data_IF_980323025999
#
_entry.id   IF_980323025999
#
_cell.length_a   1.000
_cell.length_b   1.000
_cell.length_c   1.000
_cell.angle_alpha   90.00
_cell.angle_beta   90.00
_cell.angle_gamma   90.00
#
_symmetry.space_group_name_H-M   'P 1'
#
loop_
_entity.id
_entity.type
_entity.pdbx_description
1 polymer ?
#
# COMPACT_ATOMS: atom_id res chain seq x y z
N UNK A 1 15.64 -9.20 14.25
CA UNK A 1 16.08 -8.72 12.80
C UNK A 1 15.90 -7.14 13.08
N UNK A 2 16.21 -6.48 11.80
CA UNK A 2 15.61 -5.27 11.59
C UNK A 2 14.41 -4.88 10.65
N UNK A 3 14.14 -3.48 10.90
CA UNK A 3 12.86 -3.40 10.07
C UNK A 3 13.43 -2.56 8.74
N UNK A 4 13.13 -3.04 7.50
CA UNK A 4 13.72 -2.22 6.46
C UNK A 4 12.95 -1.08 6.11
N UNK A 5 14.06 0.15 6.11
CA UNK A 5 12.62 1.25 5.19
C UNK A 5 13.32 1.53 3.69
N UNK A 6 12.70 1.26 2.80
CA UNK A 6 12.72 1.68 1.41
C UNK A 6 11.94 2.83 0.99
N UNK A 7 12.73 4.31 0.82
CA UNK A 7 12.89 5.63 -0.16
C UNK A 7 13.59 5.54 -1.14
N UNK A 8 13.16 6.80 -1.82
CA UNK A 8 13.83 7.52 -2.92
C UNK A 8 13.53 8.42 -3.80
N UNK A 9 14.61 9.89 -3.45
CA UNK A 9 14.68 11.27 -3.80
C UNK A 9 13.52 11.26 -5.29
N UNK A 10 13.52 10.40 -6.34
CA UNK A 10 12.68 10.27 -6.94
C UNK A 10 10.75 10.60 -6.69
N UNK A 11 10.38 10.13 -5.78
CA UNK A 11 9.24 10.41 -4.92
C UNK A 11 9.05 12.04 -4.90
N UNK A 12 10.28 12.78 -4.75
CA UNK A 12 10.15 14.70 -5.02
C UNK A 12 10.27 14.94 -6.56
N UNK A 13 9.98 14.02 -7.11
CA UNK A 13 9.91 14.22 -8.74
C UNK A 13 8.72 14.35 -9.04
N UNK A 14 8.30 13.48 -8.68
CA UNK A 14 6.42 13.34 -8.88
C UNK A 14 5.77 14.56 -8.52
N UNK A 15 5.71 15.36 -9.19
CA UNK A 15 4.81 16.93 -9.28
C UNK A 15 3.15 16.51 -9.40
N UNK A 16 2.38 16.98 -8.83
CA UNK A 16 0.53 17.36 -8.91
C UNK A 16 0.51 18.48 -8.97
N UNK A 17 -1.00 19.20 -9.71
CA UNK A 17 -1.13 20.29 -10.09
C UNK A 17 -1.08 21.09 -8.45
N UNK A 18 -0.77 22.16 -8.09
CA UNK A 18 -1.49 22.87 -6.89
C UNK A 18 -2.69 22.72 -6.57
N UNK A 19 -2.81 22.56 -4.82
CA UNK A 19 -4.03 22.05 -4.32
C UNK A 19 -4.46 20.73 -4.19
N UNK A 20 -3.46 19.86 -5.22
CA UNK A 20 -3.98 18.36 -5.24
C UNK A 20 -3.32 17.49 -3.89
N UNK A 21 -4.48 16.83 -3.17
CA UNK A 21 -3.81 16.30 -1.87
C UNK A 21 -2.96 15.64 -2.02
N UNK A 22 -2.27 14.73 -2.61
CA UNK A 22 -1.90 13.52 -3.08
C UNK A 22 0.10 14.95 -3.84
N UNK A 23 0.43 15.45 -2.70
CA UNK A 23 1.38 16.41 -2.80
C UNK A 23 3.25 15.98 -2.37
N UNK A 24 3.87 17.00 -2.73
CA UNK A 24 5.31 16.10 -2.29
C UNK A 24 5.26 16.46 -0.91
N UNK A 25 4.80 17.07 -0.39
CA UNK A 25 4.99 17.50 1.16
C UNK A 25 4.53 16.45 2.48
N UNK A 26 3.84 15.39 1.16
CA UNK A 26 3.51 13.97 2.47
C UNK A 26 4.69 13.47 2.62
N UNK A 27 5.87 13.08 1.48
CA UNK A 27 6.80 12.48 1.88
C UNK A 27 7.78 12.69 2.55
N UNK A 28 7.83 14.56 2.47
CA UNK A 28 8.81 15.37 3.23
C UNK A 28 8.18 15.35 4.92
N UNK A 29 6.74 14.95 4.98
CA UNK A 29 6.59 14.88 6.26
C UNK A 29 6.78 13.99 7.03
N UNK A 30 6.58 12.73 6.23
CA UNK A 30 6.69 11.68 6.40
C UNK A 30 8.00 11.45 6.89
N UNK A 31 9.29 11.54 6.07
CA UNK A 31 10.78 11.55 6.34
C UNK A 31 11.01 12.12 7.54
N UNK A 32 10.67 13.56 7.55
CA UNK A 32 11.21 14.43 8.92
C UNK A 32 10.13 13.63 10.20
N UNK A 33 9.13 12.82 10.23
CA UNK A 33 8.94 11.96 11.25
C UNK A 33 10.11 10.78 11.48
N UNK A 34 9.95 9.92 10.51
CA UNK A 34 10.86 9.09 10.48
C UNK A 34 12.45 9.06 10.64
N UNK A 35 13.00 10.30 10.54
CA UNK A 35 14.30 11.23 11.12
C UNK A 35 14.43 11.41 12.61
N UNK A 36 13.50 10.68 13.01
CA UNK A 36 13.20 11.21 14.84
C UNK A 36 14.25 10.06 15.78
N UNK A 37 14.89 10.59 16.57
CA UNK A 37 15.95 9.24 17.05
C UNK A 37 15.62 7.85 17.69
N UNK A 38 14.12 7.46 17.81
CA UNK A 38 13.42 6.46 18.24
C UNK A 38 13.39 5.56 16.88
N UNK A 39 13.09 6.20 15.64
CA UNK A 39 13.66 5.36 14.13
C UNK A 39 15.24 5.14 14.10
N UNK A 40 16.29 5.42 14.85
CA UNK A 40 17.72 5.46 14.37
C UNK A 40 17.77 3.80 13.82
N UNK A 41 17.53 2.76 14.52
CA UNK A 41 17.50 1.75 14.16
C UNK A 41 17.09 0.40 12.51
N UNK A 42 16.55 1.91 12.15
CA UNK A 42 15.54 1.47 11.08
C UNK A 42 16.74 1.16 10.04
N UNK A 43 16.90 0.00 9.00
CA UNK A 43 17.71 -0.33 8.35
C UNK A 43 16.92 0.26 7.04
N UNK A 44 17.39 1.60 6.44
CA UNK A 44 17.07 2.52 5.52
C UNK A 44 18.08 2.00 3.94
N UNK A 45 17.30 1.79 3.20
CA UNK A 45 17.53 1.25 2.23
C UNK A 45 17.38 2.27 0.41
N UNK A 46 17.83 2.91 -0.07
CA UNK A 46 17.19 3.22 -1.74
C UNK A 46 16.16 2.42 -1.91
N UNK A 47 15.20 2.56 -2.46
CA UNK A 47 14.25 1.89 -3.34
C UNK A 47 14.75 1.75 -4.71
N UNK A 48 15.05 0.44 -5.41
CA UNK A 48 15.44 0.62 -6.54
C UNK A 48 15.05 1.08 -7.77
N UNK A 49 15.38 0.70 -8.58
CA UNK A 49 14.51 1.21 -10.41
C UNK A 49 14.16 -0.33 -10.34
N UNK A 50 12.84 -0.69 -10.62
CA UNK A 50 12.21 -1.97 -10.79
C UNK A 50 12.49 -2.23 -12.54
N UNK A 51 12.72 -3.46 -12.60
CA UNK A 51 12.82 -3.79 -14.52
C UNK A 51 10.92 -3.54 -14.96
N UNK A 52 11.26 -3.66 -16.19
CA UNK A 52 9.85 -3.94 -16.88
C UNK A 52 9.30 -5.10 -16.92
N UNK A 53 9.91 -6.40 -16.49
CA UNK A 53 9.19 -7.18 -15.87
C UNK A 53 8.90 -7.40 -14.66
N UNK A 54 9.03 -6.59 -13.85
CA UNK A 54 8.33 -6.76 -12.44
C UNK A 54 6.81 -5.80 -12.74
N UNK A 55 6.61 -4.84 -13.71
CA UNK A 55 5.47 -3.94 -13.87
C UNK A 55 4.61 -5.01 -14.61
N UNK A 56 5.30 -6.33 -15.50
CA UNK A 56 4.21 -7.17 -16.47
C UNK A 56 3.82 -8.35 -15.46
N UNK A 57 4.01 -8.51 -14.49
CA UNK A 57 3.85 -9.79 -13.67
C UNK A 57 2.13 -9.17 -13.11
N UNK A 58 1.60 -7.60 -13.47
CA UNK A 58 0.18 -7.26 -13.58
C UNK A 58 -0.41 -6.17 -14.42
N UNK A 59 0.33 -5.39 -15.05
CA UNK A 59 0.31 -4.71 -16.14
C UNK A 59 0.03 -5.03 -17.59
N UNK A 60 -0.31 -5.04 -18.58
CA UNK A 60 -0.07 -5.34 -19.98
C UNK A 60 0.99 -4.22 -20.25
N UNK A 61 2.15 -4.44 -21.78
CA UNK A 61 3.05 -3.78 -22.28
C UNK A 61 2.16 -2.87 -22.34
N UNK A 62 1.19 -2.68 -23.06
CA UNK A 62 0.39 -1.47 -23.69
C UNK A 62 0.54 -0.55 -22.21
N UNK A 63 -0.21 -0.70 -21.36
CA UNK A 63 -0.29 0.31 -20.45
C UNK A 63 0.91 0.78 -19.85
N UNK A 64 2.18 -0.05 -19.80
CA UNK A 64 3.27 0.69 -19.22
C UNK A 64 3.61 1.31 -20.64
N UNK A 65 3.84 1.11 -21.52
CA UNK A 65 3.79 2.38 -22.62
C UNK A 65 3.01 3.18 -22.81
N UNK A 66 1.65 3.13 -22.66
CA UNK A 66 1.02 4.59 -22.27
C UNK A 66 1.46 5.10 -21.23
N UNK A 67 1.86 4.96 -20.20
CA UNK A 67 2.39 5.73 -19.08
C UNK A 67 3.96 6.42 -19.21
N UNK A 68 4.97 5.32 -19.94
CA UNK A 68 5.80 6.33 -20.25
C UNK A 68 5.62 7.16 -21.81
N UNK A 69 4.67 6.65 -22.24
CA UNK A 69 4.58 8.08 -23.16
C UNK A 69 4.00 9.63 -22.90
N UNK A 70 2.72 8.86 -21.58
CA UNK A 70 2.12 10.26 -21.44
C UNK A 70 3.22 11.27 -20.37
N UNK A 71 4.48 10.63 -19.92
CA UNK A 71 5.30 11.56 -19.02
C UNK A 71 5.26 13.21 -19.98
N UNK A 72 5.24 14.14 -19.74
CA UNK A 72 5.55 15.33 -20.03
C UNK A 72 6.88 15.48 -19.96
N UNK A 73 7.41 16.56 -20.70
CA UNK A 73 8.83 17.05 -20.81
C UNK A 73 8.63 17.98 -19.77
N UNK A 74 7.90 19.15 -19.77
CA UNK A 74 7.36 20.15 -18.57
C UNK A 74 6.12 20.28 -18.46
N UNK A 75 5.81 21.09 -17.13
CA UNK A 75 4.27 20.76 -16.41
C UNK A 75 3.65 19.49 -15.80
N UNK A 76 2.67 19.66 -15.86
CA UNK A 76 1.77 18.83 -15.68
C UNK A 76 0.70 17.88 -16.76
N UNK A 77 0.12 16.38 -16.35
CA UNK A 77 -0.92 16.26 -17.67
C UNK A 77 -1.92 15.41 -16.61
N UNK A 78 -2.94 15.72 -17.17
CA UNK A 78 -3.94 14.33 -16.51
C UNK A 78 -4.12 13.13 -17.19
N UNK A 79 -4.04 12.23 -16.36
CA UNK A 79 -4.58 10.61 -17.18
C UNK A 79 -5.91 10.74 -16.86
N UNK A 80 -6.58 11.23 -15.69
CA UNK A 80 -8.61 11.11 -15.79
C UNK A 80 -8.33 12.20 -14.75
N UNK A 81 -9.70 12.38 -13.97
CA UNK A 81 -9.97 13.55 -12.97
C UNK A 81 -9.14 13.90 -11.89
N UNK A 82 -8.69 13.39 -11.73
CA UNK A 82 -7.75 12.89 -10.65
C UNK A 82 -6.47 12.35 -10.45
N UNK A 83 -5.78 11.99 -11.66
CA UNK A 83 -4.35 11.33 -11.79
C UNK A 83 -3.39 12.10 -12.68
N UNK A 84 -2.63 12.50 -12.03
CA UNK A 84 -1.83 13.33 -12.82
C UNK A 84 -0.90 12.80 -12.94
N UNK A 85 0.41 13.14 -13.93
CA UNK A 85 1.66 13.23 -14.63
C UNK A 85 2.55 14.06 -14.46
N UNK A 86 3.51 14.72 -14.23
CA UNK A 86 4.67 15.53 -14.06
C UNK A 86 6.37 14.86 -15.04
N UNK A 87 7.12 15.68 -15.53
CA UNK A 87 8.29 14.99 -15.60
C UNK A 87 9.32 14.54 -14.44
N UNK A 88 9.37 13.05 -14.07
CA UNK A 88 10.06 12.51 -13.10
C UNK A 88 9.00 11.39 -12.84
N UNK A 89 7.50 11.31 -12.98
CA UNK A 89 6.46 11.06 -12.64
C UNK A 89 7.14 9.00 -12.76
N UNK A 90 7.64 8.61 -14.07
CA UNK A 90 7.03 7.48 -14.60
C UNK A 90 8.55 6.76 -13.54
N UNK A 91 9.58 7.57 -13.60
CA UNK A 91 10.68 7.37 -12.63
C UNK A 91 10.48 6.74 -11.10
N UNK A 92 9.31 8.11 -10.72
CA UNK A 92 9.00 7.65 -9.10
C UNK A 92 8.35 6.56 -8.79
N UNK A 93 7.42 6.00 -9.62
CA UNK A 93 6.16 5.25 -9.77
C UNK A 93 7.27 3.99 -9.99
N UNK A 94 8.11 4.09 -10.96
CA UNK A 94 9.20 2.90 -11.19
C UNK A 94 9.90 2.33 -9.53
N UNK A 95 10.37 3.06 -9.27
CA UNK A 95 10.99 3.11 -7.51
C UNK A 95 10.00 2.62 -6.72
N UNK A 96 8.65 3.43 -6.78
CA UNK A 96 7.59 2.73 -5.51
C UNK A 96 7.56 0.81 -5.95
N UNK A 97 7.48 0.87 -7.34
CA UNK A 97 7.50 -0.70 -7.78
C UNK A 97 8.21 -1.81 -7.68
N UNK A 98 9.61 -0.98 -7.49
CA UNK A 98 10.77 -1.07 -7.43
C UNK A 98 11.73 -1.66 -5.88
N UNK A 99 10.63 -0.56 -5.10
CA UNK A 99 10.77 -0.76 -3.52
C UNK A 99 9.94 -2.01 -2.60
N UNK A 100 9.53 -2.13 -3.36
CA UNK A 100 8.10 -3.21 -3.10
C UNK A 100 9.01 -4.58 -3.32
N UNK A 101 9.18 -4.65 -4.96
CA UNK A 101 10.10 -6.10 -4.73
C UNK A 101 11.06 -6.25 -4.07
N UNK A 102 11.98 -5.22 -3.82
CA UNK A 102 13.12 -5.42 -3.24
C UNK A 102 12.96 -5.35 -1.42
N UNK A 103 11.80 -4.99 -1.45
CA UNK A 103 11.08 -5.67 0.47
C UNK A 103 10.88 -6.93 0.18
N UNK A 104 9.74 -7.09 -0.87
CA UNK A 104 9.60 -8.90 -0.96
C UNK A 104 10.74 -9.66 -0.91
N UNK A 105 12.01 -9.50 -1.60
CA UNK A 105 13.06 -9.96 -1.78
C UNK A 105 13.80 -9.99 -0.37
N UNK A 106 14.04 -8.62 0.45
CA UNK A 106 15.18 -8.83 1.69
C UNK A 106 13.92 -9.75 2.83
N UNK A 107 12.82 -9.39 2.68
CA UNK A 107 11.88 -9.87 3.65
C UNK A 107 11.97 -11.72 3.63
N UNK A 108 11.86 -12.04 2.36
CA UNK A 108 11.89 -13.71 2.01
C UNK A 108 13.26 -14.28 2.44
N UNK A 109 14.53 -13.54 2.34
CA UNK A 109 16.15 -13.79 1.94
C UNK A 109 15.93 -13.91 3.79
N UNK A 110 15.41 -13.54 4.64
CA UNK A 110 15.56 -13.05 5.84
C UNK A 110 17.08 -12.14 6.32
N UNK A 111 16.92 -10.78 5.21
CA UNK A 111 18.06 -10.11 5.11
C UNK A 111 17.28 -8.92 5.98
N UNK A 112 15.95 -8.96 6.55
CA UNK A 112 15.03 -7.76 7.09
C UNK A 112 13.97 -8.62 7.70
N UNK A 113 13.06 -8.14 8.90
CA UNK A 113 12.39 -8.90 9.77
C UNK A 113 10.83 -8.52 8.95
N UNK A 114 11.05 -7.11 8.56
CA UNK A 114 9.72 -7.12 7.82
C UNK A 114 10.41 -6.08 7.31
N UNK A 115 9.43 -4.88 5.99
CA UNK A 115 9.37 -3.93 5.45
C UNK A 115 8.57 -2.56 5.39
N UNK A 116 8.58 -1.80 5.39
CA UNK A 116 8.15 -0.36 5.16
C UNK A 116 8.52 0.28 3.57
N UNK A 117 7.77 0.50 2.86
CA UNK A 117 8.24 1.40 1.56
C UNK A 117 7.35 2.56 1.53
N UNK A 118 8.19 3.69 2.15
CA UNK A 118 7.60 4.89 2.08
C UNK A 118 8.31 5.71 0.62
N UNK A 119 7.20 5.18 -0.99
CA UNK A 119 7.39 5.77 -1.82
C UNK A 119 6.04 6.38 -2.13
N UNK A 120 6.20 7.40 -3.66
CA UNK A 120 5.24 7.92 -4.06
C UNK A 120 5.50 7.97 -5.53
N UNK A 121 4.56 7.66 -6.64
CA UNK A 121 2.99 7.69 -6.17
C UNK A 121 2.20 6.45 -5.69
N UNK A 122 1.54 6.40 -5.19
CA UNK A 122 0.47 5.24 -4.57
C UNK A 122 0.14 4.03 -5.66
N UNK A 123 -0.18 2.85 -5.23
CA UNK A 123 -1.07 1.84 -6.31
C UNK A 123 -1.99 0.94 -6.46
N UNK A 124 -2.47 1.47 -5.31
CA UNK A 124 -3.84 0.05 -5.16
C UNK A 124 -4.89 0.45 -5.91
N UNK A 125 -5.31 1.24 -6.62
CA UNK A 125 -6.50 1.77 -6.90
C UNK A 125 -5.73 1.61 -8.85
N UNK A 126 -4.40 1.35 -9.31
CA UNK A 126 -4.44 0.93 -10.49
C UNK A 126 -4.39 -0.03 -10.92
N UNK A 127 -5.41 -0.40 -11.82
CA UNK A 127 -6.61 -1.54 -12.81
C UNK A 127 -5.25 -2.20 -13.62
N UNK A 128 -5.05 -3.20 -14.35
CA UNK A 128 -4.69 -3.76 -15.61
C UNK A 128 -4.42 -2.94 -16.40
N UNK A 129 -5.01 -1.84 -16.95
CA UNK A 129 -4.83 -0.86 -17.98
C UNK A 129 -5.52 0.68 -17.80
N UNK A 130 -5.58 0.81 -16.80
CA UNK A 130 -6.31 1.99 -16.17
C UNK A 130 -5.64 2.72 -14.96
N UNK A 131 -4.70 3.59 -15.30
CA UNK A 131 -4.39 4.79 -14.22
C UNK A 131 -5.27 5.41 -13.47
N UNK A 132 -5.56 5.79 -12.45
CA UNK A 132 -6.74 6.19 -11.59
C UNK A 132 -6.35 6.54 -10.62
N UNK A 133 -7.42 7.30 -9.11
CA UNK A 133 -6.86 7.43 -7.76
C UNK A 133 -5.25 7.92 -7.48
N UNK A 134 -4.72 8.50 -7.98
CA UNK A 134 -3.31 8.86 -7.97
C UNK A 134 -2.23 7.70 -8.51
N UNK A 135 -3.23 6.46 -8.86
CA UNK A 135 -2.01 5.41 -9.07
C UNK A 135 -1.88 5.21 -10.40
N UNK A 136 -0.37 4.68 -10.55
CA UNK A 136 0.24 4.42 -11.74
C UNK A 136 0.18 3.05 -12.49
N UNK A 137 0.91 2.38 -10.98
CA UNK A 137 1.11 1.01 -11.13
C UNK A 137 0.38 0.29 -9.75
N UNK A 138 0.41 -1.10 -9.98
CA UNK A 138 -0.18 -1.63 -8.92
C UNK A 138 0.44 -2.22 -7.75
N UNK A 139 1.56 -1.37 -7.27
CA UNK A 139 2.46 -1.46 -6.24
C UNK A 139 2.41 -3.06 -5.27
N UNK A 140 1.32 -3.13 -4.21
CA UNK A 140 0.72 -4.02 -3.48
C UNK A 140 0.47 -4.99 -4.38
N UNK A 141 0.03 -5.72 -5.34
CA UNK A 141 -0.68 -6.56 -6.07
C UNK A 141 0.76 -6.78 -6.90
N UNK A 142 1.46 -5.66 -7.50
CA UNK A 142 3.02 -6.65 -8.14
C UNK A 142 4.05 -7.18 -7.33
N UNK A 143 4.12 -6.75 -5.68
CA UNK A 143 4.65 -7.24 -4.71
C UNK A 143 4.06 -8.65 -4.47
N UNK A 144 3.07 -8.95 -3.89
CA UNK A 144 2.06 -10.18 -4.39
C UNK A 144 2.66 -11.23 -5.22
N UNK A 145 2.69 -10.49 -6.43
CA UNK A 145 2.96 -11.56 -8.16
C UNK A 145 4.39 -11.38 -7.65
N UNK A 146 5.33 -11.15 -7.87
CA UNK A 146 6.36 -11.16 -7.01
C UNK A 146 7.03 -12.16 -6.55
N UNK A 147 6.13 -12.27 -5.07
CA UNK A 147 6.79 -13.06 -4.32
C UNK A 147 5.93 -14.53 -4.31
N UNK A 148 4.83 -14.82 -5.12
CA UNK A 148 4.38 -16.13 -5.87
C UNK A 148 4.86 -16.36 -7.09
N UNK A 149 5.26 -15.96 -7.77
CA UNK A 149 5.69 -16.20 -9.25
C UNK A 149 7.60 -16.15 -9.45
N UNK A 150 8.18 -15.52 -8.41
CA UNK A 150 9.47 -15.23 -8.33
C UNK A 150 9.98 -16.01 -7.11
N UNK A 151 9.70 -15.86 -6.36
CA UNK A 151 9.88 -16.99 -4.77
C UNK A 151 8.90 -18.20 -4.67
N UNK A 152 8.11 -18.91 -5.01
CA UNK A 152 7.15 -19.55 -5.58
C UNK A 152 6.54 -19.66 -3.91
N UNK A 153 6.56 -18.54 -3.48
CA UNK A 153 4.65 -18.76 -2.53
C UNK A 153 3.66 -19.33 -2.86
N UNK A 154 2.64 -19.90 -2.51
CA UNK A 154 1.47 -20.29 -2.18
C UNK A 154 0.62 -19.81 -2.27
N UNK A 155 0.62 -18.73 -1.13
CA UNK A 155 -0.58 -18.09 -0.48
C UNK A 155 0.20 -16.25 0.04
N UNK A 156 -0.19 -15.82 -0.55
CA UNK A 156 0.41 -14.44 0.07
C UNK A 156 -0.90 -13.72 0.28
N UNK A 157 -1.03 -13.07 1.01
CA UNK A 157 -2.37 -12.29 1.61
C UNK A 157 -2.03 -10.49 1.38
N UNK A 158 -2.81 -9.29 0.74
CA UNK A 158 -3.02 -8.42 0.86
C UNK A 158 -4.32 -7.30 1.67
N UNK A 159 -3.68 -6.96 2.82
CA UNK A 159 -4.58 -6.47 3.44
C UNK A 159 -4.72 -4.76 3.55
N UNK A 160 -5.53 -4.06 2.59
CA UNK A 160 -5.56 -2.72 2.41
C UNK A 160 -6.17 -1.86 3.51
N UNK A 161 -6.00 -0.81 4.42
CA UNK A 161 -6.60 -0.14 5.15
C UNK A 161 -6.68 1.25 5.05
N UNK A 162 -6.36 1.53 3.69
CA UNK A 162 -7.00 2.67 2.90
C UNK A 162 -8.11 2.60 2.60
N UNK A 163 -8.59 3.84 3.34
CA UNK A 163 -9.93 4.25 3.03
C UNK A 163 -10.73 3.99 2.17
N UNK A 164 -9.86 4.15 1.09
CA UNK A 164 -10.51 4.06 -0.88
C UNK A 164 -10.77 2.59 -0.64
N UNK A 165 -11.73 2.19 -1.08
CA UNK A 165 -11.60 0.80 -1.75
C UNK A 165 -10.26 0.38 -2.91
N UNK A 166 -9.22 -0.71 -2.68
CA UNK A 166 -8.49 -1.00 -3.58
C UNK A 166 -8.88 -1.74 -5.01
N UNK A 167 -9.38 -1.18 -5.59
CA UNK A 167 -9.96 -1.63 -6.68
C UNK A 167 -9.33 -1.81 -7.69
N UNK A 168 -7.88 -1.39 -7.57
CA UNK A 168 -6.56 -2.00 -8.46
C UNK A 168 -6.63 -2.50 -8.36
N UNK A 169 -6.09 -3.44 -6.57
CA UNK A 169 -5.36 -4.57 -6.44
C UNK A 169 -6.55 -5.85 -6.39
N UNK A 170 -7.70 -5.14 -6.34
CA UNK A 170 -8.44 -6.56 -6.08
C UNK A 170 -9.14 -6.89 -7.72
N UNK A 171 -9.01 -5.75 -9.23
CA UNK A 171 -9.35 -6.06 -10.42
C UNK A 171 -7.45 -6.86 -11.00
N UNK A 172 -6.42 -6.81 -10.08
CA UNK A 172 -5.22 -7.70 -10.93
C UNK A 172 -4.79 -8.69 -10.11
N UNK A 173 -5.41 -8.93 -9.26
CA UNK A 173 -5.52 -10.54 -8.38
C UNK A 173 -6.88 -10.83 -8.00
N UNK A 174 -8.03 -10.73 -8.84
CA UNK A 174 -9.45 -11.21 -9.20
C UNK A 174 -9.17 -12.76 -9.58
N UNK A 175 -8.16 -13.05 -9.96
CA UNK A 175 -8.29 -14.59 -10.83
C UNK A 175 -6.93 -15.35 -10.22
N UNK A 176 -6.54 -14.53 -9.22
CA UNK A 176 -5.14 -15.45 -8.58
C UNK A 176 -5.16 -16.07 -7.93
N UNK A 177 -5.75 -17.73 -7.68
CA UNK A 177 -6.05 -18.92 -6.45
C UNK A 177 -5.40 -19.02 -5.11
N UNK A 178 -4.04 -18.16 -5.09
CA UNK A 178 -2.74 -18.31 -4.32
C UNK A 178 -2.84 -16.67 -3.25
N UNK A 179 -3.86 -16.04 -3.49
CA UNK A 179 -3.71 -14.98 -2.66
C UNK A 179 -5.10 -14.85 -1.77
N UNK A 180 -4.77 -13.90 -1.03
CA UNK A 180 -6.57 -13.20 -0.65
C UNK A 180 -6.24 -11.69 -0.63
N UNK A 181 -6.70 -11.39 -0.89
CA UNK A 181 -7.09 -9.83 -0.60
C UNK A 181 -8.56 -9.39 -0.20
N UNK A 182 -7.89 -8.70 1.10
CA UNK A 182 -8.56 -8.05 2.29
C UNK A 182 -8.75 -6.81 2.18
N UNK A 183 -9.84 -5.78 1.76
CA UNK A 183 -9.91 -4.45 2.11
C UNK A 183 -10.97 -3.82 3.02
N UNK A 184 -11.21 -3.07 3.71
CA UNK A 184 -11.53 -2.21 4.79
C UNK A 184 -11.69 -0.67 4.57
N UNK A 185 -13.13 -0.68 3.71
CA UNK A 185 -13.05 0.73 2.72
C UNK A 185 -14.04 1.41 3.41
N UNK A 186 -14.66 3.16 3.22
CA UNK A 186 -15.87 3.69 3.69
C UNK A 186 -16.99 3.27 2.65
N UNK A 187 -17.53 2.95 2.42
CA UNK A 187 -19.25 2.88 1.44
C UNK A 187 -20.07 3.81 1.97
N UNK A 188 -20.37 4.36 1.46
CA UNK A 188 -20.14 4.92 0.14
C UNK A 188 -18.63 6.40 0.31
N UNK A 189 -18.20 6.00 -0.90
CA UNK A 189 -16.93 6.92 -1.37
C UNK A 189 -15.84 6.55 -2.74
N UNK A 190 -15.58 7.21 -3.38
CA UNK A 190 -14.89 7.07 -4.66
C UNK A 190 -14.12 5.98 -3.93
N UNK A 191 -13.95 5.20 -5.04
CA UNK A 191 -14.08 4.44 -6.16
C UNK A 191 -15.49 4.58 -6.49
N UNK A 192 -16.22 3.89 -5.81
CA UNK A 192 -17.90 3.62 -5.70
C UNK A 192 -17.98 1.76 -5.93
N UNK A 193 -16.64 1.52 -5.70
CA UNK A 193 -16.80 0.08 -5.61
C UNK A 193 -16.47 -0.79 -4.56
N UNK A 194 -15.99 -2.09 -4.45
CA UNK A 194 -15.92 -3.30 -3.49
C UNK A 194 -17.20 -3.43 -2.49
N UNK A 195 -18.28 -3.83 -3.22
CA UNK A 195 -19.52 -4.46 -2.30
C UNK A 195 -19.10 -5.95 -1.68
N UNK A 196 -19.18 -6.12 -0.64
CA UNK A 196 -19.34 -7.77 -0.24
C UNK A 196 -19.54 -8.94 -1.41
N UNK A 197 -20.45 -8.72 -2.36
CA UNK A 197 -20.59 -9.59 -2.78
C UNK A 197 -19.39 -9.87 -4.11
N UNK A 198 -18.75 -9.05 -4.25
CA UNK A 198 -17.43 -9.26 -5.12
C UNK A 198 -16.29 -10.22 -5.03
N UNK A 199 -16.05 -11.24 -5.09
CA UNK A 199 -16.05 -12.44 -4.14
C UNK A 199 -13.77 -12.61 -4.73
N UNK A 200 -13.98 -12.24 -6.35
CA UNK A 200 -13.22 -12.84 -6.79
C UNK A 200 -13.33 -13.67 -7.80
N UNK A 201 -12.95 -14.36 -8.90
CA UNK A 201 -13.03 -15.70 -9.56
C UNK A 201 -12.28 -17.07 -8.88
N UNK A 202 -11.71 -16.63 -7.64
CA UNK A 202 -10.93 -17.95 -7.02
C UNK A 202 -11.82 -17.64 -5.52
N UNK A 203 -12.90 -16.62 -5.33
CA UNK A 203 -13.02 -16.74 -3.60
C UNK A 203 -12.07 -16.54 -2.94
N UNK A 204 -11.74 -15.44 -3.71
CA UNK A 204 -9.96 -15.33 -2.93
C UNK A 204 -10.52 -13.51 -2.44
N UNK A 205 -11.37 -12.68 -2.61
CA UNK A 205 -11.38 -11.01 -2.44
C UNK A 205 -12.53 -10.98 -1.16
N UNK A 206 -12.27 -10.05 -0.31
CA UNK A 206 -13.33 -9.70 1.16
C UNK A 206 -12.98 -8.57 1.23
N UNK A 207 -14.21 -7.49 0.62
CA UNK A 207 -14.76 -6.34 0.95
C UNK A 207 -15.87 -6.10 2.26
N UNK A 208 -15.30 -5.49 2.71
CA UNK A 208 -15.49 -4.99 4.43
C UNK A 208 -15.67 -3.63 4.46
N UNK A 209 -16.66 -3.30 3.66
CA UNK A 209 -17.55 -1.74 3.55
C UNK A 209 -17.60 -0.82 5.18
N UNK A 210 -17.34 -0.06 5.51
CA UNK A 210 -17.29 0.80 6.34
C UNK A 210 -18.13 1.82 6.46
N UNK A 211 -19.50 2.48 7.18
CA UNK A 211 -20.31 3.36 6.83
C UNK A 211 -19.00 4.76 7.11
N UNK A 212 -19.61 5.56 6.74
CA UNK A 212 -18.63 6.96 7.25
C UNK A 212 -19.16 7.17 8.36
N UNK A 213 -18.42 7.72 9.37
CA UNK A 213 -18.12 8.64 10.59
C UNK A 213 -18.37 7.35 11.59
N UNK A 214 -18.28 5.95 11.04
CA UNK A 214 -17.36 4.88 11.74
C UNK A 214 -16.09 5.22 12.17
N UNK A 215 -15.70 4.55 13.22
CA UNK A 215 -14.59 4.94 14.19
C UNK A 215 -13.93 3.54 14.50
N UNK A 216 -12.71 3.52 15.31
CA UNK A 216 -11.65 2.88 15.44
C UNK A 216 -12.32 1.68 15.89
N UNK A 217 -13.57 1.61 17.17
CA UNK A 217 -14.01 0.70 17.48
C UNK A 217 -15.10 -0.20 16.65
N UNK A 218 -15.46 0.41 15.78
CA UNK A 218 -16.37 -0.62 14.71
C UNK A 218 -15.18 -1.04 13.80
N UNK A 219 -14.51 -0.58 13.41
CA UNK A 219 -13.08 -1.44 12.45
C UNK A 219 -12.55 -2.09 13.29
N UNK A 220 -12.08 -2.52 14.74
CA UNK A 220 -11.75 -3.21 15.52
C UNK A 220 -12.63 -4.50 15.96
N UNK A 221 -13.89 -4.43 15.48
CA UNK A 221 -14.80 -5.33 15.81
C UNK A 221 -14.80 -5.99 14.87
N UNK A 222 -14.77 -5.13 13.51
CA UNK A 222 -15.12 -5.99 12.13
C UNK A 222 -13.89 -6.99 12.08
N UNK A 223 -12.62 -6.48 12.39
CA UNK A 223 -11.21 -6.76 11.91
C UNK A 223 -11.25 -8.29 12.70
N UNK A 224 -11.88 -7.90 13.87
CA UNK A 224 -11.88 -9.32 15.29
C UNK A 224 -12.28 -10.24 14.51
N UNK A 225 -13.81 -9.88 13.84
CA UNK A 225 -15.17 -10.68 13.58
C UNK A 225 -15.26 -12.04 12.72
N UNK A 226 -14.02 -11.14 11.61
CA UNK A 226 -13.71 -11.40 9.91
C UNK A 226 -12.98 -11.74 9.30
N UNK A 227 -12.28 -10.30 9.73
CA UNK A 227 -10.65 -10.57 9.00
C UNK A 227 -9.56 -11.32 9.25
N UNK A 228 -9.35 -11.01 10.52
CA UNK A 228 -8.06 -11.98 11.47
C UNK A 228 -8.55 -13.52 11.32
N UNK A 229 -10.27 -13.64 11.62
CA UNK A 229 -10.16 -15.41 11.28
C UNK A 229 -9.69 -15.64 10.04
N UNK A 230 -10.26 -14.94 8.80
CA UNK A 230 -9.76 -15.49 7.66
C UNK A 230 -8.29 -15.10 7.01
N UNK A 231 -7.63 -14.44 7.66
CA UNK A 231 -5.94 -14.51 7.28
C UNK A 231 -5.79 -15.52 8.01
N UNK A 232 -6.10 -16.21 9.03
CA UNK A 232 -6.07 -17.28 9.75
C UNK A 232 -6.35 -18.38 9.11
N UNK A 233 -7.17 -18.19 9.30
CA UNK A 233 -7.91 -19.47 8.10
C UNK A 233 -6.79 -19.85 6.36
N UNK A 234 -6.58 -18.89 5.94
CA UNK A 234 -5.63 -18.56 5.00
C UNK A 234 -4.11 -19.50 5.07
N UNK A 235 -3.89 -19.01 6.63
CA UNK A 235 -2.41 -18.97 6.60
C UNK A 235 -1.52 -18.53 5.58
N UNK A 236 -1.00 -17.41 5.54
CA UNK A 236 -0.20 -16.38 4.48
C UNK A 236 0.79 -16.73 4.44
N UNK A 237 1.83 -17.18 3.91
CA UNK A 237 3.81 -17.37 3.98
C UNK A 237 4.27 -16.32 3.56
N UNK A 238 3.24 -14.70 3.48
CA UNK A 238 3.92 -13.27 3.60
C UNK A 238 2.71 -12.52 3.43
N UNK A 239 2.61 -11.79 4.38
CA UNK A 239 1.63 -10.37 4.59
C UNK A 239 2.16 -9.27 3.60
N UNK A 240 1.58 -8.65 2.69
CA UNK A 240 1.21 -7.33 2.16
C UNK A 240 0.27 -6.39 2.73
N UNK A 241 0.99 -5.31 2.97
CA UNK A 241 0.21 -4.01 3.37
C UNK A 241 -0.34 -3.26 2.94
N UNK A 242 -1.48 -2.92 2.20
CA UNK A 242 -1.51 -1.52 1.68
C UNK A 242 -1.77 -0.68 2.60
N UNK A 243 -0.87 0.60 3.13
CA UNK A 243 -1.11 1.44 4.10
C UNK A 243 -1.40 2.73 3.59
N UNK A 244 -2.59 3.09 3.34
CA UNK A 244 -3.29 4.20 3.55
C UNK A 244 -3.30 4.54 4.98
N UNK A 245 -3.43 5.85 5.42
CA UNK A 245 -3.74 6.80 6.74
C UNK A 245 -4.81 7.68 6.40
N UNK A 246 -5.77 7.57 5.12
CA UNK A 246 -6.98 8.71 5.12
C UNK A 246 -7.78 8.33 5.61
N UNK A 247 -7.96 6.97 6.42
CA UNK A 247 -9.08 7.00 7.39
C UNK A 247 -9.13 7.88 8.95
N UNK A 248 -7.95 8.41 8.55
CA UNK A 248 -7.95 9.31 9.89
C UNK A 248 -8.87 10.59 9.78
N UNK A 249 -9.42 11.03 11.36
CA UNK A 249 -10.30 11.65 11.75
C UNK A 249 -10.13 13.25 11.45
N UNK A 250 -8.91 13.63 10.50
CA UNK A 250 -8.52 14.80 10.16
C UNK A 250 -8.00 15.03 8.61
N UNK A 251 -8.13 13.51 7.92
CA UNK A 251 -8.58 13.78 6.66
C UNK A 251 -9.39 14.47 5.78
N UNK A 252 -8.74 15.03 4.64
CA UNK A 252 -10.13 15.88 3.90
C UNK A 252 -10.41 15.01 2.78
N UNK A 253 -9.88 13.59 2.83
CA UNK A 253 -10.70 12.73 1.13
C UNK A 253 -11.47 11.64 1.70
N UNK A 254 -11.84 11.57 3.10
CA UNK A 254 -12.84 10.57 3.55
C UNK A 254 -13.30 11.03 5.01
N UNK A 255 -14.31 10.50 5.44
CA UNK A 255 -15.12 10.62 6.63
C UNK A 255 -15.57 9.71 7.68
N UNK A 256 -13.96 8.54 7.76
CA UNK A 256 -13.93 7.90 8.64
C UNK A 256 -13.09 8.19 10.01
N UNK A 257 -13.36 7.97 11.15
CA UNK A 257 -12.76 8.80 12.46
C UNK A 257 -11.67 7.92 13.28
N UNK A 258 -10.95 7.61 12.50
CA UNK A 258 -9.72 6.37 13.28
C UNK A 258 -8.72 7.71 13.99
N UNK A 259 -8.31 7.36 14.80
CA UNK A 259 -6.91 7.70 15.50
C UNK A 259 -5.67 6.75 14.49
N UNK A 260 -4.66 7.83 15.34
CA UNK A 260 -3.25 7.24 15.34
C UNK A 260 -3.23 5.43 16.15
N UNK A 261 -3.78 5.99 17.23
CA UNK A 261 -3.83 4.36 18.13
C UNK A 261 -4.39 3.65 17.45
N UNK A 262 -5.73 3.77 15.95
CA UNK A 262 -6.20 2.48 15.60
C UNK A 262 -5.52 2.03 14.47
N UNK A 263 -4.26 2.85 13.56
CA UNK A 263 -3.28 2.80 13.01
C UNK A 263 -2.08 1.75 13.27
N UNK A 264 -1.80 2.21 14.89
CA UNK A 264 -0.64 0.82 15.78
C UNK A 264 -1.29 -0.05 15.75
N UNK A 265 -3.12 -0.18 16.47
CA UNK A 265 -3.50 -1.37 16.60
C UNK A 265 -3.40 -2.11 15.43
N UNK A 266 -4.11 -2.07 14.38
CA UNK A 266 -4.14 -2.94 12.94
C UNK A 266 -2.70 -3.37 12.65
N UNK A 267 -1.73 -2.50 12.76
CA UNK A 267 -0.27 -2.75 12.35
C UNK A 267 -0.03 -4.23 13.31
N UNK A 268 -0.16 -3.90 14.65
CA UNK A 268 0.57 -4.88 15.44
C UNK A 268 -0.34 -6.37 15.71
N UNK A 269 -1.62 -6.03 15.41
CA UNK A 269 -2.43 -7.29 15.07
C UNK A 269 -2.21 -8.44 13.86
N UNK A 270 -1.91 -7.38 12.82
CA UNK A 270 -1.05 -8.13 11.52
C UNK A 270 -0.48 -8.68 11.71
N UNK A 271 1.03 -7.87 12.36
CA UNK A 271 2.15 -8.40 12.57
C UNK A 271 2.25 -9.29 13.52
N UNK A 272 1.01 -10.00 14.45
CA UNK A 272 1.00 -10.89 15.43
C UNK A 272 0.57 -12.31 14.42
N UNK A 273 0.00 -11.96 13.62
CA UNK A 273 -0.60 -12.95 13.18
C UNK A 273 0.50 -13.60 11.59
N UNK A 274 1.09 -12.71 11.48
CA UNK A 274 2.29 -13.00 10.46
C UNK A 274 3.62 -13.25 11.40
N UNK A 275 3.63 -13.13 12.47
CA UNK A 275 4.38 -14.34 13.88
C UNK A 275 4.07 -15.93 13.41
N UNK A 276 2.55 -15.50 13.63
CA UNK A 276 2.33 -17.04 13.73
C UNK A 276 1.83 -17.93 12.86
N UNK A 277 1.66 -17.08 11.31
CA UNK A 277 2.25 -17.85 9.73
C UNK A 277 2.78 -17.77 8.95
N UNK A 278 3.48 -16.82 8.94
CA UNK A 278 5.02 -16.32 7.87
C UNK A 278 6.09 -16.31 8.51
N UNK A 279 6.12 -16.21 10.18
CA UNK A 279 7.70 -16.10 10.81
C UNK A 279 7.87 -14.64 10.62
N UNK A 280 6.96 -13.60 10.54
CA UNK A 280 6.89 -11.84 10.90
C UNK A 280 6.93 -11.86 9.64
N UNK A 281 7.03 -12.26 8.37
CA UNK A 281 7.18 -11.67 6.69
C UNK A 281 5.93 -10.80 6.62
N UNK A 282 6.33 -9.57 7.01
CA UNK A 282 5.52 -8.47 6.25
C UNK A 282 6.27 -7.53 5.33
N UNK A 283 5.57 -7.27 4.67
CA UNK A 283 5.71 -5.96 3.31
C UNK A 283 5.36 -4.88 3.54
N UNK A 284 4.98 -3.78 3.86
CA UNK A 284 4.16 -2.86 4.28
C UNK A 284 4.35 -1.49 2.88
N UNK A 285 3.66 -0.76 2.25
CA UNK A 285 3.92 0.10 1.19
C UNK A 285 2.72 0.88 1.73
N UNK A 286 3.70 2.77 1.37
CA UNK A 286 2.68 3.50 1.61
C UNK A 286 1.49 3.88 0.67
N UNK A 287 0.41 4.07 0.70
CA UNK A 287 -0.72 4.33 -0.30
C UNK A 287 -1.16 5.76 0.10
N UNK A 288 -2.59 5.95 0.46
CA UNK A 288 -2.94 7.29 0.81
C UNK A 288 -3.01 8.10 2.15
N UNK A 289 -3.27 9.72 2.53
CA UNK A 289 -3.09 9.95 3.61
C UNK A 289 -2.93 11.43 3.29
N UNK A 290 -3.44 12.30 4.08
CA UNK A 290 -3.39 13.62 3.42
C UNK A 290 -3.43 14.73 3.82
N UNK A 291 -3.55 15.17 5.40
CA UNK A 291 -3.58 15.67 6.44
C UNK A 291 -2.24 15.43 6.79
N UNK A 292 -1.07 16.51 6.44
CA UNK A 292 0.40 16.38 6.75
C UNK A 292 0.51 15.89 7.74
N UNK A 293 -0.20 16.25 8.97
CA UNK A 293 0.35 16.28 10.50
C UNK A 293 -0.09 14.38 10.86
N UNK A 294 -1.55 14.49 10.72
CA UNK A 294 -1.93 12.97 10.76
C UNK A 294 -1.57 12.31 10.03
N UNK A 295 -1.16 12.29 8.78
CA UNK A 295 -0.05 11.37 7.71
C UNK A 295 1.57 10.90 8.95
N UNK A 296 1.70 12.18 8.84
CA UNK A 296 3.07 11.61 9.22
C UNK A 296 3.06 11.11 10.95
N UNK A 297 2.26 11.32 11.64
CA UNK A 297 2.06 10.58 13.20
C UNK A 297 1.46 9.18 12.77
N UNK A 298 0.81 8.98 12.32
CA UNK A 298 0.04 7.88 12.14
C UNK A 298 1.27 6.56 10.99
N UNK A 299 1.76 7.34 10.38
CA UNK A 299 3.48 6.65 9.68
C UNK A 299 3.91 6.20 10.68
N UNK A 300 4.14 7.03 11.54
CA UNK A 300 5.36 6.72 13.11
C UNK A 300 4.78 5.96 13.77
N UNK A 301 3.35 5.86 14.09
CA UNK A 301 2.74 4.52 15.30
C UNK A 301 3.14 3.41 14.02
N UNK A 302 2.43 3.35 12.52
CA UNK A 302 3.04 2.12 11.96
C UNK A 302 4.44 1.28 11.82
N UNK A 303 5.17 2.64 11.67
CA UNK A 303 6.58 2.07 11.85
C UNK A 303 7.06 1.87 12.83
N UNK A 304 6.91 2.26 14.16
CA UNK A 304 7.17 1.79 15.52
C UNK A 304 6.64 0.79 15.72
N UNK A 305 5.79 0.05 15.07
CA UNK A 305 5.18 -1.41 15.77
C UNK A 305 5.60 -2.23 14.59
N UNK A 306 6.11 -2.03 13.47
CA UNK A 306 6.82 -3.38 12.52
C UNK A 306 8.48 -3.38 13.33
N UNK A 307 8.67 -2.47 13.79
CA UNK A 307 10.79 -2.18 14.69
C UNK A 307 9.70 -3.09 15.59
N UNK A 308 9.07 -2.92 16.49
CA UNK A 308 8.78 -4.32 17.37
C UNK A 308 8.29 -5.61 17.51
N UNK A 309 7.67 -5.73 16.12
CA UNK A 309 7.60 -7.16 15.72
C UNK A 309 9.16 -7.45 14.53
N UNK A 310 10.20 -6.87 14.45
CA UNK A 310 11.62 -7.23 13.58
C UNK A 310 12.46 -7.41 14.32
N UNK A 311 11.96 -7.41 15.80
CA UNK A 311 13.40 -7.50 17.18
C UNK A 311 13.61 -8.85 17.08
#
# INVERSE_FOLDING_TARGET
>A
MTTALFTHDSSLKHQTPPGHPEQIARIEHINAALNAPQFAALDRRDAPDCEDADILLCHPQSHLTAIAQAEPTSGTVALDGDTHMSSGSTMAARHAVGGCVAAVDAVIADDAGNAFVACRPPGHHAEQSTPMGFCLFGNAAIAAKHALDRHGLSRVAVVDFDVHHGNGTQALLWDEPRTLFITSHQNPLWPGTGMPGETGAANNVQNWPLPPHSDGRLMRATYQAEVFPALRAFKPELLILSAGFDAHTDDPLAQLNWNTEDFAWITRELCTIADEFCAGRVVSTLEGGYDLNALAASVAAHVQVLMEFAA
#
